data_IF_486183674102
#
_entry.id   IF_486183674102
#
_cell.length_a   1.000
_cell.length_b   1.000
_cell.length_c   1.000
_cell.angle_alpha   90.00
_cell.angle_beta   90.00
_cell.angle_gamma   90.00
#
_symmetry.space_group_name_H-M   'P 1'
#
loop_
_entity.id
_entity.type
_entity.pdbx_description
1 polymer ?
#
# COMPACT_ATOMS: atom_id res chain seq x y z
N UNK A 1 -13.62 8.38 21.35
CA UNK A 1 -14.72 7.91 20.18
C UNK A 1 -13.99 8.35 18.91
N UNK A 2 -12.82 8.39 18.57
CA UNK A 2 -12.53 8.98 16.44
C UNK A 2 -12.81 7.67 16.07
N UNK A 3 -14.10 8.02 16.07
CA UNK A 3 -14.85 7.00 14.44
C UNK A 3 -14.21 7.00 12.91
N UNK A 4 -13.22 6.23 12.92
CA UNK A 4 -12.04 6.28 11.42
C UNK A 4 -13.80 6.67 10.58
N UNK A 5 -13.41 7.64 9.52
CA UNK A 5 -14.50 7.80 8.68
C UNK A 5 -14.19 6.94 7.84
N UNK A 6 -13.89 5.75 7.43
CA UNK A 6 -13.86 4.80 6.75
C UNK A 6 -15.08 3.25 6.93
N UNK A 7 -15.22 3.26 5.77
CA UNK A 7 -16.57 1.90 6.02
C UNK A 7 -16.35 1.74 4.34
N UNK A 8 -16.83 0.25 3.74
CA UNK A 8 -16.53 -0.66 2.88
C UNK A 8 -18.18 -1.23 2.72
N UNK A 9 -18.85 -0.74 1.69
CA UNK A 9 -20.23 -1.44 1.10
C UNK A 9 -19.96 -2.25 0.41
N UNK A 10 -20.23 -3.28 0.46
CA UNK A 10 -20.79 -4.21 -0.97
C UNK A 10 -21.98 -3.83 -1.29
N UNK A 11 -21.76 -3.32 -2.84
CA UNK A 11 -23.22 -3.05 -3.57
C UNK A 11 -23.71 -4.11 -4.19
N UNK A 12 -22.69 -4.93 -5.24
CA UNK A 12 -23.46 -5.66 -6.03
C UNK A 12 -22.23 -7.05 -5.91
N UNK A 13 -22.87 -8.34 -6.49
CA UNK A 13 -21.65 -9.21 -6.68
C UNK A 13 -22.46 -10.31 -7.28
N UNK A 14 -21.30 -9.97 -8.85
CA UNK A 14 -21.75 -11.17 -9.43
C UNK A 14 -20.73 -12.15 -9.82
N UNK A 15 -20.97 -13.40 -9.06
CA UNK A 15 -19.47 -14.66 -8.98
C UNK A 15 -18.58 -13.27 -8.51
N UNK A 16 -17.39 -13.91 -9.20
CA UNK A 16 -16.20 -13.26 -8.49
C UNK A 16 -16.19 -11.92 -8.27
N UNK A 17 -17.22 -11.03 -9.62
CA UNK A 17 -16.98 -9.80 -9.72
C UNK A 17 -17.75 -8.80 -8.43
N UNK A 18 -16.84 -8.10 -8.22
CA UNK A 18 -18.07 -6.83 -7.04
C UNK A 18 -18.10 -5.48 -7.07
N UNK A 19 -18.97 -4.90 -6.83
CA UNK A 19 -18.69 -3.46 -7.11
C UNK A 19 -19.34 -2.77 -5.58
N UNK A 20 -18.74 -1.81 -5.12
CA UNK A 20 -18.69 -1.11 -3.94
C UNK A 20 -18.81 0.02 -3.54
N UNK A 21 -18.82 0.86 -2.87
CA UNK A 21 -18.42 2.23 -2.02
C UNK A 21 -17.36 1.75 -0.77
N UNK A 22 -16.44 2.79 -0.91
CA UNK A 22 -15.62 2.80 -0.28
C UNK A 22 -15.56 4.19 0.35
N UNK A 23 -16.41 4.55 1.65
CA UNK A 23 -16.50 5.78 2.59
C UNK A 23 -15.04 6.18 2.75
N UNK A 24 -14.34 7.36 3.10
CA UNK A 24 -13.40 8.02 3.60
C UNK A 24 -13.57 9.47 4.16
N UNK A 25 -12.95 9.89 4.62
CA UNK A 25 -12.45 11.37 5.53
C UNK A 25 -13.18 12.51 4.65
N UNK A 26 -12.50 12.17 3.26
CA UNK A 26 -12.12 13.34 2.08
C UNK A 26 -12.78 12.71 0.80
N UNK A 27 -14.47 12.03 0.90
CA UNK A 27 -15.32 11.42 -0.05
C UNK A 27 -15.02 10.38 -0.19
N UNK A 28 -16.14 9.67 -1.29
CA UNK A 28 -16.94 8.26 -1.10
C UNK A 28 -15.77 7.72 -2.78
N UNK A 29 -15.47 6.41 -3.12
CA UNK A 29 -14.71 5.86 -3.84
C UNK A 29 -15.49 4.76 -4.33
N UNK A 30 -16.05 4.84 -5.92
CA UNK A 30 -16.56 3.91 -6.27
C UNK A 30 -15.77 2.50 -6.73
N UNK A 31 -15.86 1.16 -6.41
CA UNK A 31 -15.26 -0.16 -6.94
C UNK A 31 -16.26 -0.82 -7.96
N UNK A 32 -14.93 -1.50 -8.87
CA UNK A 32 -13.75 -0.78 -8.77
C UNK A 32 -12.97 0.29 -9.10
N UNK A 33 -11.96 0.97 -8.77
CA UNK A 33 -11.38 2.05 -8.80
C UNK A 33 -10.11 1.68 -9.78
N UNK A 34 -9.66 2.39 -10.27
CA UNK A 34 -8.38 2.78 -10.81
C UNK A 34 -7.21 3.74 -10.01
N UNK A 35 -6.53 3.87 -9.56
CA UNK A 35 -6.05 4.70 -9.30
C UNK A 35 -4.77 5.40 -9.73
N UNK A 36 -4.83 6.53 -10.47
CA UNK A 36 -3.64 7.24 -11.16
C UNK A 36 -2.25 7.66 -10.01
N UNK A 37 -1.49 7.01 -10.71
CA UNK A 37 0.00 7.46 -9.69
C UNK A 37 0.52 8.52 -9.97
N UNK A 38 0.30 9.19 -8.89
CA UNK A 38 1.22 10.56 -8.31
C UNK A 38 2.59 10.21 -7.51
N UNK A 39 3.37 10.34 -8.47
CA UNK A 39 5.26 9.83 -7.57
C UNK A 39 5.70 10.88 -6.73
N UNK A 40 5.53 12.20 -7.53
CA UNK A 40 6.69 12.61 -6.43
C UNK A 40 5.57 14.08 -6.15
N UNK A 41 3.96 14.21 -5.82
CA UNK A 41 3.15 15.05 -5.40
C UNK A 41 3.08 15.21 -6.74
N UNK A 42 2.89 15.03 -7.70
CA UNK A 42 2.09 15.22 -9.35
C UNK A 42 1.52 13.75 -9.77
N UNK A 43 0.31 13.47 -10.68
CA UNK A 43 0.46 12.59 -11.83
C UNK A 43 1.26 12.90 -13.05
N UNK A 44 2.34 12.33 -13.40
CA UNK A 44 2.98 12.32 -14.13
C UNK A 44 2.31 13.15 -15.94
N UNK A 45 3.06 14.20 -16.49
CA UNK A 45 2.10 14.92 -17.70
C UNK A 45 0.92 15.19 -17.35
N UNK A 46 0.37 15.40 -16.51
CA UNK A 46 -0.99 15.06 -16.33
C UNK A 46 -1.29 16.67 -15.44
N UNK A 47 -2.17 18.15 -15.36
CA UNK A 47 -2.35 18.60 -14.65
C UNK A 47 -3.33 17.69 -13.39
N UNK A 48 -3.32 18.24 -12.23
CA UNK A 48 -4.61 17.87 -11.54
C UNK A 48 -5.59 17.90 -11.93
N UNK A 49 -5.99 19.04 -12.03
CA UNK A 49 -7.60 19.18 -12.53
C UNK A 49 -7.93 18.47 -13.61
N UNK A 50 -7.25 18.25 -14.75
CA UNK A 50 -7.28 17.36 -15.46
C UNK A 50 -7.87 15.77 -15.04
N UNK A 51 -6.70 15.24 -13.88
CA UNK A 51 -7.40 14.21 -13.26
C UNK A 51 -8.85 14.41 -12.44
N UNK A 52 -9.07 15.54 -12.00
CA UNK A 52 -10.57 15.47 -11.51
C UNK A 52 -11.68 15.48 -12.65
N UNK A 53 -11.40 16.12 -13.47
CA UNK A 53 -12.56 16.74 -14.50
C UNK A 53 -12.96 15.16 -15.06
N UNK A 54 -11.59 14.02 -15.60
CA UNK A 54 -11.89 12.51 -16.01
C UNK A 54 -12.61 12.35 -15.24
N UNK A 55 -13.31 12.62 -13.47
CA UNK A 55 -13.77 11.84 -12.73
C UNK A 55 -12.78 10.85 -12.10
N UNK A 56 -11.68 10.66 -11.77
CA UNK A 56 -11.17 9.84 -10.62
C UNK A 56 -11.50 10.55 -9.23
N UNK A 57 -12.19 9.08 -8.41
CA UNK A 57 -12.19 9.80 -7.00
C UNK A 57 -10.99 9.25 -6.41
N UNK A 58 -9.65 8.63 -6.27
CA UNK A 58 -8.71 8.30 -5.64
C UNK A 58 -7.04 8.56 -6.16
N UNK A 59 -6.67 8.82 -5.67
CA UNK A 59 -4.98 8.55 -6.50
C UNK A 59 -3.93 7.89 -5.57
N UNK A 60 -3.03 7.46 -6.00
CA UNK A 60 -2.05 6.49 -5.59
C UNK A 60 -0.86 7.61 -5.40
N UNK A 61 -0.14 7.61 -4.51
CA UNK A 61 0.64 8.35 -4.31
C UNK A 61 1.97 7.44 -3.30
N UNK A 62 3.46 7.51 -3.90
CA UNK A 62 4.16 6.57 -3.77
C UNK A 62 4.87 7.40 -1.94
N UNK A 63 5.15 6.51 -1.30
CA UNK A 63 5.72 7.23 0.14
C UNK A 63 7.35 7.39 -0.03
N UNK A 64 7.67 6.47 -0.69
CA UNK A 64 9.41 6.31 -1.19
C UNK A 64 9.99 7.81 -1.69
N UNK A 65 9.14 8.10 -3.02
CA UNK A 65 9.13 9.22 -3.76
C UNK A 65 8.93 10.42 -2.63
N UNK A 66 8.15 10.70 -1.93
CA UNK A 66 7.26 11.69 -0.60
C UNK A 66 8.15 12.14 0.17
N UNK A 67 9.33 10.86 0.46
CA UNK A 67 10.40 11.10 1.26
C UNK A 67 11.79 11.98 0.79
N UNK A 68 11.87 11.68 -0.71
CA UNK A 68 12.75 12.10 -1.19
C UNK A 68 12.93 13.57 -1.56
N UNK A 69 11.38 13.76 -2.46
CA UNK A 69 10.92 14.95 -2.73
C UNK A 69 9.33 14.65 -2.99
N UNK A 70 8.97 16.07 -2.67
CA UNK A 70 9.39 17.00 -2.05
C UNK A 70 9.70 17.17 -0.58
N UNK A 71 10.26 15.92 -0.11
CA UNK A 71 10.51 15.64 1.13
C UNK A 71 9.42 15.85 2.41
N UNK A 72 9.35 15.14 3.26
CA UNK A 72 8.58 15.56 4.80
C UNK A 72 8.29 16.74 5.12
N UNK A 73 9.69 17.61 5.58
CA UNK A 73 9.27 19.08 5.76
C UNK A 73 8.92 19.45 4.97
N UNK A 74 8.90 20.07 3.51
CA UNK A 74 7.73 20.35 2.24
C UNK A 74 6.10 20.04 2.52
N UNK A 75 5.98 18.55 2.53
CA UNK A 75 4.90 18.49 2.69
C UNK A 75 3.98 18.86 4.43
N UNK A 76 4.67 18.87 5.01
CA UNK A 76 4.02 19.52 6.92
C UNK A 76 4.28 20.94 6.34
N UNK A 77 4.98 21.80 6.14
CA UNK A 77 4.55 23.26 5.72
C UNK A 77 3.20 23.72 5.10
N UNK A 78 2.50 22.24 4.10
CA UNK A 78 1.67 22.37 3.41
C UNK A 78 0.71 21.62 3.81
N UNK A 79 0.80 21.52 5.44
CA UNK A 79 0.01 20.56 6.39
C UNK A 79 -0.10 18.66 6.08
N UNK A 80 -0.44 18.72 4.53
CA UNK A 80 -0.19 17.52 3.86
C UNK A 80 0.41 16.97 2.92
N UNK A 81 -0.21 16.21 1.84
CA UNK A 81 0.45 16.24 0.42
C UNK A 81 -1.29 16.89 -0.26
N UNK A 82 -2.19 16.15 0.35
CA UNK A 82 -3.38 16.59 -0.59
C UNK A 82 -3.54 18.36 -0.94
N UNK A 83 -2.65 19.28 -0.04
CA UNK A 83 -2.84 20.79 0.30
C UNK A 83 -2.08 20.95 -1.01
N UNK A 84 -0.55 20.03 -0.65
CA UNK A 84 0.54 20.48 -1.61
C UNK A 84 0.51 20.22 -3.50
N UNK A 85 -0.14 19.06 -3.47
CA UNK A 85 -1.11 19.06 -4.75
C UNK A 85 -1.67 20.02 -5.34
N UNK A 86 -3.15 20.33 -4.34
CA UNK A 86 -4.59 20.88 -4.69
C UNK A 86 -5.09 19.81 -5.44
N UNK A 87 -5.25 18.42 -4.85
CA UNK A 87 -5.80 17.74 -5.07
C UNK A 87 -7.14 17.62 -3.49
N UNK A 88 -8.47 17.20 -3.41
CA UNK A 88 -9.42 17.60 -2.23
C UNK A 88 -10.07 16.26 -2.08
N UNK A 89 -9.19 15.08 -2.96
CA UNK A 89 -9.77 14.02 -2.93
C UNK A 89 -9.00 12.79 -1.74
N UNK A 90 -9.49 11.26 -1.89
CA UNK A 90 -9.07 10.61 -1.47
C UNK A 90 -7.00 10.26 -2.07
N UNK A 91 -6.14 9.44 -1.26
CA UNK A 91 -5.28 9.42 -1.49
C UNK A 91 -4.79 8.28 -0.90
N UNK A 92 -4.68 7.03 -1.65
CA UNK A 92 -3.51 5.60 -1.06
C UNK A 92 -2.40 6.16 -0.84
N UNK A 93 -1.75 5.82 -0.14
CA UNK A 93 0.17 5.38 -0.13
C UNK A 93 0.36 4.27 -0.32
N UNK A 94 1.19 3.93 -0.72
CA UNK A 94 2.21 2.49 -0.72
C UNK A 94 3.00 3.02 0.51
N UNK A 95 4.23 1.87 0.59
CA UNK A 95 4.57 1.77 1.99
C UNK A 95 6.00 2.09 1.12
N UNK A 96 6.54 2.20 0.35
CA UNK A 96 7.80 2.55 -0.30
C UNK A 96 8.86 1.11 -0.59
N UNK A 97 8.22 -0.06 0.19
CA UNK A 97 8.76 -0.81 0.33
C UNK A 97 9.27 -1.81 -1.08
N UNK A 98 8.04 -1.97 -2.60
CA UNK A 98 8.89 -2.09 -3.58
C UNK A 98 9.60 -1.01 -4.54
N UNK A 99 10.00 0.50 -4.35
CA UNK A 99 10.76 1.46 -4.86
C UNK A 99 11.63 1.19 -4.17
N UNK A 100 12.11 0.78 -2.75
CA UNK A 100 13.60 -0.05 -2.45
C UNK A 100 13.99 -1.07 -3.00
N UNK A 101 13.22 -1.84 -3.45
CA UNK A 101 13.34 -2.86 -4.01
C UNK A 101 13.99 -3.01 -5.19
N UNK A 102 13.10 -2.14 -5.61
CA UNK A 102 13.61 -1.57 -7.14
C UNK A 102 14.69 -0.15 -7.85
N UNK A 103 14.35 0.14 -6.94
CA UNK A 103 15.47 1.48 -7.02
C UNK A 103 16.64 1.52 -6.67
N UNK A 104 16.63 1.11 -5.44
CA UNK A 104 17.97 1.10 -4.67
C UNK A 104 18.77 0.20 -4.86
N UNK A 105 19.99 0.53 -5.21
CA UNK A 105 21.43 -0.30 -5.12
C UNK A 105 22.09 -0.71 -4.13
N UNK A 106 21.80 0.10 -3.14
CA UNK A 106 22.41 -0.93 -2.47
C UNK A 106 21.14 -0.79 -0.99
N UNK A 107 20.91 -1.97 -0.14
CA UNK A 107 19.87 -1.91 0.66
C UNK A 107 20.49 -2.99 1.65
N UNK A 108 20.20 -3.04 2.61
CA UNK A 108 20.40 -3.86 3.72
C UNK A 108 18.30 -4.30 4.40
N UNK A 109 17.99 -5.70 4.45
CA UNK A 109 16.75 -5.64 4.87
C UNK A 109 16.94 -6.82 5.98
N UNK A 110 16.74 -6.88 7.21
CA UNK A 110 16.60 -7.16 8.50
C UNK A 110 15.30 -7.31 9.44
N UNK A 111 15.45 -8.10 10.23
CA UNK A 111 13.87 -7.75 11.11
C UNK A 111 13.64 -6.24 11.45
N UNK A 112 14.38 -5.72 11.74
CA UNK A 112 13.98 -4.31 11.95
C UNK A 112 13.37 -3.24 11.16
N UNK A 113 13.55 -3.60 9.62
CA UNK A 113 13.27 -2.62 8.80
C UNK A 113 14.29 -3.22 7.71
N UNK A 114 14.52 -1.80 6.48
CA UNK A 114 15.71 -1.52 5.57
C UNK A 114 16.22 -0.38 5.15
N UNK A 115 17.49 -1.08 5.58
CA UNK A 115 18.21 0.70 5.10
C UNK A 115 18.69 0.81 3.79
N UNK A 116 18.30 1.89 2.97
CA UNK A 116 18.85 2.05 1.75
C UNK A 116 19.31 3.09 1.35
N UNK A 117 20.48 3.44 0.25
CA UNK A 117 20.60 4.49 -0.35
C UNK A 117 20.00 5.30 -1.07
N UNK A 118 19.38 6.80 -1.22
CA UNK A 118 18.62 7.36 -2.42
C UNK A 118 19.16 7.23 -3.58
N UNK A 119 18.42 7.06 -4.34
CA UNK A 119 18.88 7.29 -5.92
C UNK A 119 19.03 8.49 -6.47
N UNK A 120 18.84 9.25 -6.00
CA UNK A 120 18.74 11.20 -6.12
C UNK A 120 20.32 11.29 -6.01
N UNK A 121 20.27 11.40 -4.22
CA UNK A 121 21.50 12.15 -3.79
C UNK A 121 22.29 11.26 -2.85
N UNK A 122 22.26 9.58 -2.88
CA UNK A 122 23.26 9.01 -2.38
C UNK A 122 22.84 9.08 -0.85
N UNK A 123 21.98 9.51 0.08
CA UNK A 123 21.47 9.71 1.14
C UNK A 123 20.82 8.29 1.95
N UNK A 124 21.23 8.28 2.72
CA UNK A 124 20.85 6.88 3.55
C UNK A 124 19.63 7.04 4.27
N UNK A 125 18.47 6.39 4.37
CA UNK A 125 17.45 6.34 4.91
C UNK A 125 17.16 5.04 5.57
N UNK A 126 16.36 5.11 6.28
CA UNK A 126 15.61 3.80 7.18
C UNK A 126 14.05 3.83 6.93
N UNK A 127 13.51 2.74 6.62
CA UNK A 127 12.37 2.34 6.73
C UNK A 127 11.99 1.39 7.67
N UNK A 128 10.94 1.49 8.77
CA UNK A 128 10.67 0.64 9.46
C UNK A 128 9.16 0.16 9.70
N UNK A 129 8.26 -0.88 9.62
CA UNK A 129 6.98 -0.63 9.89
C UNK A 129 6.41 0.45 10.87
N UNK A 130 6.97 1.01 11.51
CA UNK A 130 6.77 2.18 12.37
C UNK A 130 6.83 3.36 11.96
N UNK A 131 7.63 3.54 11.13
CA UNK A 131 8.30 4.86 10.31
C UNK A 131 7.27 5.35 9.46
N UNK A 132 7.06 4.22 8.54
CA UNK A 132 6.40 4.10 7.54
C UNK A 132 4.83 4.21 7.81
N UNK A 133 4.20 3.81 8.99
CA UNK A 133 2.71 4.05 9.61
C UNK A 133 3.00 5.72 10.07
N UNK A 134 3.80 6.43 10.27
CA UNK A 134 4.50 8.00 11.01
C UNK A 134 4.20 8.88 9.60
N UNK A 135 5.23 7.99 8.35
CA UNK A 135 4.91 9.34 7.62
C UNK A 135 4.33 8.94 6.76
N UNK A 136 3.09 8.20 6.45
CA UNK A 136 2.01 8.34 5.88
C UNK A 136 1.22 9.03 6.70
N UNK A 137 0.88 8.91 7.47
CA UNK A 137 0.21 10.27 8.75
C UNK A 137 0.32 11.55 8.21
N UNK A 138 1.57 11.54 8.32
CA UNK A 138 2.35 12.85 8.10
C UNK A 138 2.25 13.31 6.67
N UNK A 139 2.04 12.37 5.72
CA UNK A 139 1.73 12.72 3.63
C UNK A 139 0.17 12.62 4.12
N UNK A 140 -0.91 12.41 5.13
CA UNK A 140 -2.07 13.03 5.15
C UNK A 140 -2.63 11.96 4.25
N UNK A 141 -2.56 10.11 4.14
CA UNK A 141 -2.96 9.35 3.68
C UNK A 141 -4.27 8.84 3.97
N UNK A 142 -5.29 8.51 3.15
CA UNK A 142 -6.75 8.13 3.20
C UNK A 142 -6.83 6.65 3.96
N UNK A 143 -6.17 6.09 2.95
CA UNK A 143 -6.09 4.63 3.20
C UNK A 143 -4.11 4.52 3.12
N UNK A 144 -3.43 3.78 4.06
CA UNK A 144 -1.88 3.37 4.25
C UNK A 144 -1.91 2.01 3.85
N UNK A 145 -1.08 1.98 3.10
CA UNK A 145 -0.09 0.34 2.96
C UNK A 145 0.63 -0.02 3.86
N UNK A 146 0.48 -1.38 4.71
CA UNK A 146 1.89 -2.33 5.25
C UNK A 146 3.56 -1.83 4.54
N UNK A 147 4.74 -1.70 4.96
CA UNK A 147 5.60 -2.13 4.95
C UNK A 147 5.41 -3.86 4.55
N UNK A 148 6.16 -3.88 3.23
CA UNK A 148 6.06 -5.29 2.80
C UNK A 148 7.88 -5.24 2.29
N UNK A 149 8.36 -6.59 2.80
CA UNK A 149 9.36 -7.16 1.15
C UNK A 149 8.67 -7.72 -0.21
N UNK A 150 8.62 -7.17 -0.94
CA UNK A 150 8.44 -7.41 -2.38
C UNK A 150 9.12 -8.85 -2.87
N UNK A 151 8.46 -10.11 -2.96
CA UNK A 151 9.67 -11.01 -3.30
C UNK A 151 10.00 -10.86 -4.36
N UNK A 152 11.33 -11.26 -5.59
CA UNK A 152 11.58 -10.94 -6.79
C UNK A 152 11.41 -12.11 -7.54
N UNK A 153 10.82 -12.11 -8.21
CA UNK A 153 10.53 -13.28 -9.11
C UNK A 153 11.77 -13.45 -10.28
N UNK A 154 11.87 -14.53 -10.92
CA UNK A 154 11.58 -15.66 -9.88
C UNK A 154 12.81 -15.49 -8.70
N UNK A 155 12.00 -16.50 -7.45
CA UNK A 155 12.44 -16.61 -6.41
C UNK A 155 12.44 -18.25 -5.95
N UNK A 156 12.99 -18.84 -5.18
CA UNK A 156 13.36 -20.11 -4.44
C UNK A 156 12.17 -20.48 -3.11
N UNK A 157 11.09 -21.85 -3.44
CA UNK A 157 10.73 -21.40 -2.16
C UNK A 157 10.72 -20.87 -0.83
N UNK A 158 12.55 -21.70 0.20
CA UNK A 158 13.26 -20.87 0.82
C UNK A 158 12.68 -19.50 0.96
N UNK A 159 13.46 -19.09 0.04
CA UNK A 159 13.28 -17.35 -0.07
C UNK A 159 12.28 -16.83 -0.23
N UNK A 160 11.07 -17.13 -0.81
CA UNK A 160 10.00 -16.97 -0.72
C UNK A 160 9.15 -16.84 0.74
N UNK A 161 9.38 -17.86 1.06
CA UNK A 161 9.41 -18.26 2.69
C UNK A 161 9.34 -17.28 3.43
N UNK A 162 10.57 -16.72 3.88
CA UNK A 162 11.40 -16.05 4.65
C UNK A 162 10.86 -14.65 4.40
N UNK A 163 10.70 -14.22 3.10
CA UNK A 163 10.21 -13.02 2.65
C UNK A 163 8.61 -12.44 2.97
N UNK A 164 7.94 -14.10 3.20
CA UNK A 164 6.45 -13.75 3.34
C UNK A 164 6.48 -13.26 5.00
N UNK A 165 7.10 -14.35 5.63
CA UNK A 165 7.50 -14.52 6.77
C UNK A 165 7.97 -13.13 7.65
N UNK A 166 8.49 -12.52 7.23
CA UNK A 166 9.36 -10.67 7.47
C UNK A 166 7.91 -9.97 6.94
N UNK A 167 7.36 -10.12 6.38
CA UNK A 167 6.50 -9.42 5.70
C UNK A 167 5.48 -9.35 6.62
N UNK A 168 4.93 -10.97 6.88
CA UNK A 168 3.99 -10.98 8.39
C UNK A 168 4.42 -10.22 9.37
N UNK A 169 5.64 -10.31 10.06
CA UNK A 169 6.53 -9.83 11.39
C UNK A 169 6.23 -8.26 11.12
N UNK A 170 6.29 -7.85 9.89
CA UNK A 170 6.14 -6.55 9.61
C UNK A 170 5.29 -5.85 9.82
N UNK A 171 4.07 -6.37 9.02
CA UNK A 171 2.34 -6.00 8.91
C UNK A 171 1.58 -5.93 10.17
N UNK A 172 2.21 -7.03 11.28
CA UNK A 172 2.17 -6.86 12.81
C UNK A 172 2.16 -5.94 13.24
N UNK A 173 3.56 -5.15 13.62
CA UNK A 173 3.83 -4.24 14.06
C UNK A 173 3.45 -2.72 12.93
N UNK A 174 3.48 -2.86 11.86
CA UNK A 174 2.31 -1.59 11.48
C UNK A 174 0.67 -1.74 11.89
N UNK A 175 0.45 -2.90 12.32
CA UNK A 175 -1.05 -2.36 12.75
C UNK A 175 -0.87 -2.03 14.02
N UNK A 176 -0.56 -2.35 14.99
CA UNK A 176 0.08 -1.97 16.24
C UNK A 176 0.62 -0.32 16.45
N UNK A 177 1.16 0.10 15.55
CA UNK A 177 1.57 1.43 15.60
C UNK A 177 0.19 2.34 15.07
N UNK A 178 -0.34 1.67 13.65
CA UNK A 178 -1.31 2.38 13.69
C UNK A 178 -2.27 2.38 14.23
N UNK A 179 -2.69 1.28 15.19
CA UNK A 179 -3.89 1.50 15.95
C UNK A 179 -3.91 2.58 17.65
N UNK A 180 -2.10 2.60 17.42
CA UNK A 180 -2.13 3.85 18.61
C UNK A 180 -1.55 5.02 18.40
N UNK A 181 -1.67 5.08 16.71
CA UNK A 181 -1.56 6.69 16.60
C UNK A 181 -2.62 7.40 16.59
N UNK A 182 -2.75 8.99 17.31
CA UNK A 182 -3.91 9.76 17.03
C UNK A 182 -4.00 10.17 15.73
N UNK A 183 -3.45 10.62 15.14
CA UNK A 183 -4.01 11.37 14.01
C UNK A 183 -3.77 10.26 12.95
N UNK A 184 -4.03 9.12 13.03
CA UNK A 184 -3.73 7.96 11.81
C UNK A 184 -4.62 8.18 10.74
N UNK A 185 -4.56 7.57 9.28
CA UNK A 185 -5.22 7.51 8.27
C UNK A 185 -6.54 7.00 8.37
N UNK A 186 -7.45 7.05 7.50
CA UNK A 186 -8.94 6.64 7.61
C UNK A 186 -9.08 5.18 7.79
N UNK A 187 -8.09 4.66 6.80
CA UNK A 187 -7.59 2.82 6.87
C UNK A 187 -6.52 2.44 6.69
N UNK A 188 -5.92 1.62 7.47
CA UNK A 188 -4.44 0.36 7.09
C UNK A 188 -4.83 -0.43 6.37
N UNK A 189 -4.13 -0.78 4.64
CA UNK A 189 -4.64 -2.46 4.44
C UNK A 189 -3.38 -3.06 4.49
N UNK A 190 -3.30 -4.56 4.96
CA UNK A 190 -2.43 -5.35 4.59
C UNK A 190 -2.48 -6.28 3.62
N UNK A 191 -0.86 -6.40 3.12
CA UNK A 191 -0.47 -6.91 2.00
C UNK A 191 -0.57 -8.50 2.12
N UNK A 192 -0.63 -9.37 1.25
CA UNK A 192 -0.56 -10.88 0.87
C UNK A 192 0.59 -10.92 -0.06
N UNK A 193 1.52 -12.11 0.76
CA UNK A 193 3.17 -12.23 -0.29
C UNK A 193 2.73 -13.49 -0.29
N UNK A 194 3.72 -14.07 -1.07
CA UNK A 194 4.26 -15.72 -1.13
C UNK A 194 4.78 -15.81 -2.30
N UNK A 195 5.17 -15.31 -3.28
CA UNK A 195 5.34 -15.45 -4.71
C UNK A 195 4.96 -16.10 -5.71
N UNK A 196 4.58 -16.88 -6.57
CA UNK A 196 3.92 -18.19 -6.76
C UNK A 196 4.00 -19.37 -6.44
N UNK A 197 3.95 -19.24 -5.01
CA UNK A 197 3.69 -20.98 -3.99
C UNK A 197 2.29 -20.74 -3.86
N UNK A 198 1.31 -21.76 -3.64
CA UNK A 198 0.05 -21.49 -3.38
C UNK A 198 -0.20 -21.67 -1.81
N UNK A 199 0.72 -22.71 -1.30
CA UNK A 199 0.43 -22.86 0.48
C UNK A 199 1.02 -21.47 0.73
N UNK A 200 1.74 -21.02 0.39
CA UNK A 200 2.62 -19.98 1.19
C UNK A 200 1.33 -18.23 0.78
N UNK A 201 0.90 -18.39 -0.27
CA UNK A 201 -0.12 -17.61 -0.51
C UNK A 201 -1.54 -17.66 0.28
N UNK A 202 -1.68 -19.19 0.56
CA UNK A 202 -3.11 -19.07 1.51
C UNK A 202 -2.23 -19.04 2.74
N UNK A 203 -1.20 -19.60 3.09
CA UNK A 203 -0.73 -19.25 4.79
C UNK A 203 -0.51 -17.58 4.89
N UNK A 204 -0.28 -16.61 4.22
CA UNK A 204 0.10 -14.82 4.05
C UNK A 204 -1.24 -14.54 4.40
N UNK A 205 -2.38 -15.21 3.67
CA UNK A 205 -3.55 -14.48 3.75
C UNK A 205 -4.20 -14.74 4.66
N UNK A 206 -4.18 -15.76 5.79
CA UNK A 206 -4.72 -16.77 6.73
C UNK A 206 -3.97 -15.80 7.66
N UNK A 207 -2.86 -15.56 7.78
CA UNK A 207 -2.29 -14.80 9.23
C UNK A 207 -2.74 -13.26 8.95
N UNK A 208 -2.76 -12.64 7.97
CA UNK A 208 -2.80 -11.14 7.22
C UNK A 208 -4.18 -10.84 7.86
N UNK A 209 -5.18 -11.78 7.60
CA UNK A 209 -6.80 -11.75 7.76
C UNK A 209 -6.73 -11.72 9.28
N UNK A 210 -6.21 -12.54 10.22
CA UNK A 210 -5.49 -12.52 11.66
C UNK A 210 -5.40 -11.40 12.24
N UNK A 211 -4.63 -10.38 11.77
CA UNK A 211 -3.84 -9.29 12.12
C UNK A 211 -5.38 -8.10 11.91
N UNK A 212 -6.40 -8.33 11.50
CA UNK A 212 -7.25 -7.96 11.23
C UNK A 212 -7.21 -6.42 10.80
N UNK A 213 -6.82 -5.93 9.44
CA UNK A 213 -7.27 -4.83 8.15
C UNK A 213 -7.94 -4.30 8.14
N UNK A 214 -8.09 -3.18 7.35
CA UNK A 214 -9.37 -2.36 7.10
C UNK A 214 -9.22 -2.97 5.44
N UNK A 215 -8.96 -3.44 4.54
CA UNK A 215 -8.78 -4.15 3.25
C UNK A 215 -7.72 -4.98 2.99
N UNK A 216 -7.65 -5.71 2.31
CA UNK A 216 -6.21 -6.61 1.79
C UNK A 216 -5.56 -6.52 0.59
N UNK A 217 -4.68 -6.20 0.31
CA UNK A 217 -3.92 -6.23 -1.37
C UNK A 217 -3.25 -7.62 -1.84
N UNK A 218 -3.21 -8.21 -2.46
CA UNK A 218 -2.10 -9.13 -3.22
C UNK A 218 -0.97 -8.48 -3.73
N UNK A 219 0.18 -8.68 -3.11
CA UNK A 219 1.22 -8.21 -3.61
C UNK A 219 1.95 -9.04 -4.12
N UNK A 220 3.59 -8.60 -4.60
CA UNK A 220 4.16 -9.65 -5.25
C UNK A 220 3.84 -9.88 -6.42
N UNK A 221 3.09 -9.61 -7.16
CA UNK A 221 2.64 -9.50 -8.62
C UNK A 221 2.62 -8.59 -10.02
N UNK A 222 3.14 -8.89 -10.70
CA UNK A 222 3.66 -8.39 -12.40
C UNK A 222 5.14 -7.87 -12.02
N UNK A 223 5.68 -8.85 -11.28
CA UNK A 223 7.34 -8.93 -11.18
C UNK A 223 8.11 -9.65 -12.10
N UNK A 224 7.38 -9.93 -13.10
CA UNK A 224 8.00 -10.96 -14.30
C UNK A 224 7.97 -12.19 -14.57
N UNK A 225 6.84 -12.37 -13.19
CA UNK A 225 6.00 -13.88 -13.79
C UNK A 225 5.30 -14.56 -14.72
N UNK A 226 5.01 -13.55 -15.56
CA UNK A 226 3.63 -13.39 -16.34
C UNK A 226 2.51 -13.86 -16.44
N UNK A 227 2.01 -13.33 -17.10
CA UNK A 227 0.06 -13.34 -17.31
C UNK A 227 -0.25 -14.56 -16.14
N UNK A 228 -0.19 -15.96 -17.01
CA UNK A 228 -0.54 -17.12 -16.67
C UNK A 228 -0.40 -17.45 -15.36
N UNK A 229 0.88 -17.11 -14.70
CA UNK A 229 1.17 -17.24 -13.29
C UNK A 229 0.30 -16.80 -12.47
N UNK A 230 0.45 -15.22 -12.82
CA UNK A 230 -0.47 -14.14 -12.12
C UNK A 230 -2.11 -14.26 -11.86
N UNK A 231 -2.99 -15.08 -13.11
CA UNK A 231 -4.33 -15.62 -12.99
C UNK A 231 -4.48 -16.47 -12.12
N UNK A 232 -3.21 -17.37 -12.02
CA UNK A 232 -2.96 -18.74 -11.25
C UNK A 232 -2.89 -17.84 -9.91
N UNK A 233 -2.22 -17.58 -9.60
CA UNK A 233 -1.78 -17.00 -7.71
C UNK A 233 -3.20 -16.42 -6.90
N UNK A 234 -3.76 -15.17 -8.21
CA UNK A 234 -5.24 -14.66 -8.00
C UNK A 234 -6.37 -15.60 -7.40
N UNK A 235 -6.12 -16.85 -8.58
CA UNK A 235 -7.51 -17.79 -8.48
C UNK A 235 -7.60 -18.40 -6.93
N UNK A 236 -6.77 -18.99 -6.05
CA UNK A 236 -6.14 -19.18 -4.50
C UNK A 236 -6.06 -18.38 -3.87
N UNK A 237 -5.32 -17.00 -3.80
CA UNK A 237 -5.93 -16.20 -2.97
C UNK A 237 -6.43 -15.43 -2.65
N UNK A 238 -7.71 -14.48 -3.52
CA UNK A 238 -8.11 -13.67 -3.47
C UNK A 238 -9.79 -14.37 -3.24
N UNK A 239 -9.86 -16.31 -3.07
CA UNK A 239 -11.46 -16.41 -2.23
C UNK A 239 -10.81 -16.86 -1.00
N UNK A 240 -9.58 -16.53 -0.58
CA UNK A 240 -9.19 -16.56 1.24
C UNK A 240 -9.73 -15.35 1.98
N UNK A 241 -9.61 -14.08 0.68
CA UNK A 241 -10.05 -12.32 1.17
C UNK A 241 -11.58 -11.94 1.89
N UNK A 242 -11.85 -11.65 2.88
CA UNK A 242 -13.26 -11.63 3.04
C UNK A 242 -14.03 -10.48 2.28
N UNK A 243 -15.10 -11.05 2.10
CA UNK A 243 -15.95 -10.42 1.23
C UNK A 243 -16.34 -9.05 1.38
N UNK A 244 -16.54 -8.58 2.58
CA UNK A 244 -17.06 -7.58 3.16
C UNK A 244 -15.70 -6.78 3.64
N UNK A 245 -14.47 -6.92 3.15
CA UNK A 245 -13.52 -6.21 2.94
C UNK A 245 -13.09 -5.68 1.54
N UNK A 246 -12.29 -4.51 1.84
CA UNK A 246 -11.42 -4.24 0.06
C UNK A 246 -10.85 -4.91 -0.38
N UNK A 247 -10.23 -5.30 -1.60
CA UNK A 247 -9.21 -6.17 -2.12
C UNK A 247 -9.00 -5.29 -3.65
#
# INVERSE_FOLDING_TARGET
NNMSGYKFYLKKQYKKARTGLIKTSLGDIKTPAFMPVATQGAVKSTPINIIEEIGYEIILSNTYHNILRPGLKTIKNFKNLSNFMDWNKPILTDSGGFQVMSLSKLRKINKKGVIFQSHIDGSSHELTPENVVETQNIIGSNIQMVLDECTPFPSTYNDAEKSMKLSLEWAERARKTYLNSKNRSDAQFGIVQGSTYEDLRIKSAEETINIDFDGYAVGGLAVGEGHDKMIKVLNYTVPMLPDEKVR
#
